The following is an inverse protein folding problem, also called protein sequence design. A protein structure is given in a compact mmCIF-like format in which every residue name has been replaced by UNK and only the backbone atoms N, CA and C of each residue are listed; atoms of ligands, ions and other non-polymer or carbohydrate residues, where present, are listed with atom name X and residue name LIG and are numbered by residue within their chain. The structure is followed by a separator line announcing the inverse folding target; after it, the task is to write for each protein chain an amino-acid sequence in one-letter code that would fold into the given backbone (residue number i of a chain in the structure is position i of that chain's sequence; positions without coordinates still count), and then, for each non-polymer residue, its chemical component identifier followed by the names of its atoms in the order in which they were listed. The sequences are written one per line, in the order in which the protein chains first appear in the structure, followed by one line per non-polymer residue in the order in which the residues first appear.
data_IF_419599998796
#
_entry.id   IF_419599998796
#
_cell.length_a   1.000
_cell.length_b   1.000
_cell.length_c   1.000
_cell.angle_alpha   90.00
_cell.angle_beta   90.00
_cell.angle_gamma   90.00
#
_symmetry.space_group_name_H-M   'P 1'
#
loop_
_entity.id
_entity.type
_entity.pdbx_description
1 polymer ?
#
# COMPACT_ATOMS: atom_id res chain seq x y z
N UNK A 1 28.65 -10.28 -14.34
CA UNK A 1 27.55 -9.81 -15.11
C UNK A 1 27.17 -8.55 -14.75
N UNK A 2 26.85 -8.12 -16.03
CA UNK A 2 27.73 -6.37 -16.09
C UNK A 2 26.06 -5.93 -15.63
N UNK A 3 25.40 -5.80 -14.52
CA UNK A 3 24.30 -5.07 -13.73
C UNK A 3 24.71 -4.00 -14.52
N UNK A 4 23.35 -3.90 -15.56
CA UNK A 4 22.98 -2.76 -15.96
C UNK A 4 23.14 -1.65 -15.00
N UNK A 5 23.66 0.04 -14.66
CA UNK A 5 23.60 0.43 -13.21
C UNK A 5 22.38 1.15 -13.47
N UNK A 6 21.29 0.67 -13.05
CA UNK A 6 20.06 1.26 -12.70
C UNK A 6 20.73 2.15 -11.96
N UNK A 7 20.54 3.94 -12.41
CA UNK A 7 20.65 4.89 -11.92
C UNK A 7 20.14 5.14 -10.69
N UNK A 8 20.67 5.55 -10.00
CA UNK A 8 19.66 5.58 -8.45
C UNK A 8 18.63 6.55 -8.77
N UNK A 9 18.64 7.60 -9.09
CA UNK A 9 17.64 8.47 -9.48
C UNK A 9 16.21 7.90 -10.00
N UNK A 10 16.44 6.08 -10.64
CA UNK A 10 15.28 5.53 -11.00
C UNK A 10 14.42 4.63 -9.30
N UNK A 11 15.19 4.64 -8.83
CA UNK A 11 15.28 4.10 -7.27
C UNK A 11 14.45 4.48 -6.66
N UNK A 12 14.78 6.35 -6.64
CA UNK A 12 14.07 7.12 -5.73
C UNK A 12 12.80 7.67 -6.34
N UNK A 13 12.82 7.64 -7.71
CA UNK A 13 11.61 7.76 -8.38
C UNK A 13 10.55 6.95 -7.96
N UNK A 14 11.28 4.96 -7.80
CA UNK A 14 10.05 4.35 -7.64
C UNK A 14 9.85 4.19 -6.30
N UNK A 15 10.70 4.62 -5.31
CA UNK A 15 10.51 4.91 -4.14
C UNK A 15 9.90 5.89 -3.80
N UNK A 16 9.07 6.98 -4.44
CA UNK A 16 8.55 8.14 -4.15
C UNK A 16 7.06 7.80 -4.92
N UNK A 17 6.87 6.96 -6.38
CA UNK A 17 5.61 6.67 -6.50
C UNK A 17 4.77 5.72 -5.72
N UNK A 18 5.68 4.96 -5.67
CA UNK A 18 4.83 3.70 -4.50
C UNK A 18 5.02 4.12 -3.15
N UNK A 19 5.49 5.16 -2.36
CA UNK A 19 5.11 5.45 -1.28
C UNK A 19 3.60 6.32 -1.32
N UNK A 20 3.68 7.63 -2.28
CA UNK A 20 2.36 8.28 -2.65
C UNK A 20 1.37 7.48 -3.02
N UNK A 21 1.35 6.18 -3.72
CA UNK A 21 0.30 5.19 -4.28
C UNK A 21 -0.29 4.50 -2.58
N UNK A 22 0.59 4.12 -1.87
CA UNK A 22 0.47 3.48 -0.61
C UNK A 22 -0.22 4.47 0.37
N UNK A 23 0.58 4.91 0.30
CA UNK A 23 0.20 6.74 1.51
C UNK A 23 -1.10 6.64 1.27
N UNK A 24 -1.66 7.15 0.25
CA UNK A 24 -3.37 7.95 -0.48
C UNK A 24 -3.92 6.61 -0.62
N UNK A 25 -3.54 5.63 -1.07
CA UNK A 25 -4.69 4.57 -0.92
C UNK A 25 -5.13 4.14 0.26
N UNK A 26 -3.69 4.01 1.76
CA UNK A 26 -4.27 3.74 2.99
C UNK A 26 -5.29 4.69 3.80
N UNK A 27 -4.66 6.25 3.01
CA UNK A 27 -5.80 7.04 3.64
C UNK A 27 -7.50 7.39 3.30
N UNK A 28 -7.25 7.00 1.97
CA UNK A 28 -8.98 6.67 1.23
C UNK A 28 -9.26 5.42 2.22
N UNK A 29 -8.38 4.09 2.03
CA UNK A 29 -9.46 3.24 2.64
C UNK A 29 -10.24 3.32 4.42
N UNK A 30 -8.69 3.92 5.10
CA UNK A 30 -9.13 4.80 6.55
C UNK A 30 -10.28 5.52 6.67
N UNK A 31 -10.90 6.28 5.29
CA UNK A 31 -11.67 7.59 5.53
C UNK A 31 -12.92 6.89 5.61
N UNK A 32 -12.89 5.64 4.69
CA UNK A 32 -14.62 4.89 4.42
C UNK A 32 -14.06 3.19 4.57
N UNK A 33 -13.56 2.88 5.98
CA UNK A 33 -13.56 1.36 5.67
C UNK A 33 -14.56 0.58 5.78
N UNK A 34 -15.47 1.09 6.14
CA UNK A 34 -16.73 0.34 5.90
C UNK A 34 -16.76 0.09 4.82
N UNK A 35 -16.93 0.98 3.27
CA UNK A 35 -16.94 0.63 2.21
C UNK A 35 -15.75 0.06 1.84
N UNK A 36 -14.71 -0.42 2.21
CA UNK A 36 -13.45 -0.72 1.63
C UNK A 36 -13.91 -2.49 2.45
N UNK A 37 -14.90 -2.68 3.43
CA UNK A 37 -14.72 -3.74 3.97
C UNK A 37 -15.75 -4.49 3.05
N UNK A 38 -16.83 -3.68 2.74
CA UNK A 38 -17.65 -4.08 1.54
C UNK A 38 -17.08 -4.70 0.84
N UNK A 39 -16.34 -4.15 -0.27
CA UNK A 39 -15.49 -3.81 -1.28
C UNK A 39 -14.90 -5.62 -1.33
N UNK A 40 -14.08 -5.66 0.12
CA UNK A 40 -13.70 -7.06 0.33
C UNK A 40 -14.34 -8.28 0.55
N UNK A 41 -15.33 -8.24 0.73
CA UNK A 41 -16.56 -8.75 0.59
C UNK A 41 -16.83 -9.50 -0.63
N UNK A 42 -17.21 -8.33 -1.17
CA UNK A 42 -17.97 -8.81 -2.27
C UNK A 42 -16.66 -9.23 -3.58
N UNK A 43 -15.66 -8.77 -3.53
CA UNK A 43 -14.56 -10.10 -3.97
C UNK A 43 -14.30 -11.20 -3.40
N UNK A 44 -15.18 -11.83 -2.59
CA UNK A 44 -14.87 -13.18 -1.78
C UNK A 44 -13.18 -13.75 -1.91
N UNK A 45 -12.38 -13.56 -1.80
CA UNK A 45 -10.95 -13.60 -1.65
C UNK A 45 -10.73 -13.97 -0.42
N UNK A 46 -11.58 -13.66 0.40
CA UNK A 46 -11.29 -14.09 2.05
C UNK A 46 -12.29 -14.81 2.79
N UNK A 47 -12.03 -15.12 3.61
CA UNK A 47 -13.13 -15.95 4.41
C UNK A 47 -14.22 -15.16 5.09
N UNK A 48 -14.99 -14.97 5.48
CA UNK A 48 -15.84 -14.02 5.88
C UNK A 48 -15.17 -13.21 7.25
N UNK A 49 -15.29 -14.24 7.96
CA UNK A 49 -14.28 -13.90 9.31
C UNK A 49 -13.15 -13.18 9.78
N UNK A 50 -12.58 -13.21 7.90
CA UNK A 50 -11.29 -12.08 8.29
C UNK A 50 -11.78 -10.96 7.16
N UNK A 51 -12.73 -10.58 6.50
CA UNK A 51 -13.52 -9.30 5.98
C UNK A 51 -12.68 -8.07 6.62
N UNK A 52 -12.95 -7.99 8.42
CA UNK A 52 -13.06 -7.00 8.94
C UNK A 52 -11.99 -6.65 9.51
N UNK A 53 -10.82 -7.92 9.56
CA UNK A 53 -9.52 -8.06 9.83
C UNK A 53 -8.51 -7.60 8.69
N UNK A 54 -9.33 -7.95 7.64
CA UNK A 54 -8.06 -7.15 6.75
C UNK A 54 -8.74 -5.78 6.22
N UNK A 55 -9.68 -5.58 6.37
CA UNK A 55 -10.24 -3.98 6.65
C UNK A 55 -9.72 -3.13 7.40
N UNK A 56 -8.39 -3.51 8.16
CA UNK A 56 -7.95 -2.82 9.21
C UNK A 56 -6.51 -3.35 8.77
N UNK A 57 -5.93 -4.84 8.40
CA UNK A 57 -4.34 -5.03 8.28
C UNK A 57 -3.93 -4.36 7.19
N UNK A 58 -5.14 -4.26 6.36
CA UNK A 58 -4.26 -4.11 4.94
C UNK A 58 -3.98 -2.52 4.73
N UNK A 59 -4.84 -1.42 4.58
CA UNK A 59 -4.68 0.10 4.78
C UNK A 59 -3.43 0.06 5.89
N UNK A 60 -2.95 -0.49 7.62
CA UNK A 60 -2.07 0.03 8.27
C UNK A 60 -1.09 -0.51 7.56
N UNK A 61 -0.22 -1.67 7.07
CA UNK A 61 0.52 -2.47 6.16
C UNK A 61 1.17 -1.63 5.05
N UNK A 62 -0.46 -0.64 4.39
CA UNK A 62 0.27 0.43 3.38
C UNK A 62 0.82 1.28 3.61
N UNK A 63 0.60 1.71 5.31
CA UNK A 63 0.58 3.12 5.58
C UNK A 63 2.14 3.07 5.96
N UNK A 64 2.63 1.80 6.79
CA UNK A 64 3.66 1.23 7.35
C UNK A 64 4.81 1.36 6.46
N UNK A 65 4.39 0.53 4.87
CA UNK A 65 5.05 0.23 3.51
C UNK A 65 5.29 1.70 3.22
N UNK A 66 4.46 2.51 3.10
CA UNK A 66 4.68 3.74 2.30
C UNK A 66 5.58 4.66 3.30
N UNK A 67 5.18 5.11 4.79
CA UNK A 67 6.27 5.61 5.48
C UNK A 67 7.55 5.04 5.27
N UNK A 68 7.87 3.87 5.40
CA UNK A 68 9.20 3.20 5.12
C UNK A 68 10.04 3.24 4.28
N UNK A 69 9.42 3.75 2.99
CA UNK A 69 9.77 4.19 1.35
C UNK A 69 10.24 5.46 1.65
N UNK A 70 9.72 6.40 2.27
CA UNK A 70 10.31 7.92 2.32
C UNK A 70 11.40 8.11 2.56
N UNK A 71 11.87 7.42 3.27
CA UNK A 71 13.74 7.96 3.54
C UNK A 71 14.65 7.47 1.88
N UNK A 72 13.91 6.46 1.09
CA UNK A 72 14.60 6.28 -0.10
C UNK A 72 13.98 7.09 -1.17
N UNK A 73 12.89 7.79 -1.56
CA UNK A 73 12.24 8.82 -2.33
C UNK A 73 12.57 10.22 -2.04
N UNK A 74 13.26 10.28 -0.75
CA UNK A 74 14.37 11.87 -0.41
C UNK A 74 15.33 11.73 -0.50
#
# INVERSE_FOLDING_TARGET
MPGWPLDPLYAHLAAAMLAIVLLVGAAQKLADRDAFAGALAQYRLLPESWVDPAAWLLPLAELAAGTLLLPLAT
#
